data_IF_342942532788
#
_entry.id   IF_342942532788
#
_cell.length_a   1.000
_cell.length_b   1.000
_cell.length_c   1.000
_cell.angle_alpha   90.00
_cell.angle_beta   90.00
_cell.angle_gamma   90.00
#
_symmetry.space_group_name_H-M   'P 1'
#
loop_
_entity.id
_entity.type
_entity.pdbx_description
1 polymer ?
#
# COMPACT_ATOMS: atom_id res chain seq x y z
N UNK A 1 15.94 2.79 6.75
CA UNK A 1 15.94 2.07 5.34
C UNK A 1 16.22 0.42 5.88
N UNK A 2 15.80 -0.78 5.17
CA UNK A 2 15.76 -1.84 5.65
C UNK A 2 17.59 -2.48 5.57
N UNK A 3 17.97 -3.75 6.35
CA UNK A 3 18.99 -3.83 6.11
C UNK A 3 19.12 -4.35 4.49
N UNK A 4 20.67 -4.27 4.23
CA UNK A 4 20.56 -4.62 2.66
C UNK A 4 20.38 -3.72 2.05
N UNK A 5 19.41 -2.53 1.89
CA UNK A 5 19.00 -1.30 1.27
C UNK A 5 20.31 -0.78 1.14
N UNK A 6 20.85 0.18 -0.18
CA UNK A 6 21.53 1.20 -0.28
C UNK A 6 21.14 2.08 -1.13
N UNK A 7 21.71 3.23 -1.66
CA UNK A 7 21.21 4.26 -2.61
C UNK A 7 21.74 3.28 -3.68
N UNK A 8 22.55 2.54 -4.07
CA UNK A 8 23.79 2.05 -5.05
C UNK A 8 22.79 0.81 -5.52
N UNK A 9 22.14 -0.06 -4.86
CA UNK A 9 21.07 -0.88 -5.48
C UNK A 9 19.98 -0.77 -4.89
N UNK A 10 19.37 0.80 -5.36
CA UNK A 10 18.03 1.53 -5.35
C UNK A 10 17.82 1.18 -7.04
N UNK A 11 16.34 0.53 -6.87
CA UNK A 11 15.81 -0.03 -8.14
C UNK A 11 15.94 -1.28 -8.52
N UNK A 12 17.35 -1.68 -8.47
CA UNK A 12 17.81 -3.13 -8.91
C UNK A 12 17.30 -4.21 -7.72
N UNK A 13 17.40 -4.03 -6.15
CA UNK A 13 17.16 -4.89 -5.12
C UNK A 13 16.16 -4.09 -4.66
N UNK A 14 15.86 -2.75 -4.06
CA UNK A 14 15.00 -2.50 -3.76
C UNK A 14 14.16 -1.48 -4.75
N UNK A 15 13.20 -0.86 -3.86
CA UNK A 15 12.37 0.62 -4.49
C UNK A 15 11.42 0.88 -3.57
N UNK A 16 11.14 2.36 -3.30
CA UNK A 16 9.97 2.81 -3.09
C UNK A 16 8.26 2.27 -3.29
N UNK A 17 7.59 1.94 -2.79
CA UNK A 17 6.49 1.28 -3.23
C UNK A 17 5.37 1.95 -2.60
N UNK A 18 3.55 1.65 -3.41
CA UNK A 18 2.59 1.98 -2.34
C UNK A 18 2.30 1.07 -1.46
N UNK A 19 1.68 1.27 -0.27
CA UNK A 19 1.40 0.29 0.50
C UNK A 19 0.36 0.06 0.12
N UNK A 20 -0.57 0.66 -0.23
CA UNK A 20 -2.16 0.42 -0.61
C UNK A 20 -1.79 0.91 -2.12
N UNK A 21 -2.73 0.06 -2.84
CA UNK A 21 -2.15 -0.19 -4.91
C UNK A 21 -3.25 1.54 -5.16
N UNK A 22 -2.36 1.65 -6.07
CA UNK A 22 -2.84 2.73 -6.93
C UNK A 22 -4.31 2.84 -7.32
N UNK A 23 -4.78 1.78 -7.49
CA UNK A 23 -5.91 1.25 -8.30
C UNK A 23 -7.12 0.95 -7.43
N UNK A 24 -6.68 1.79 -6.21
CA UNK A 24 -7.74 1.82 -5.21
C UNK A 24 -7.87 3.00 -4.79
N UNK A 25 -7.28 4.02 -5.87
CA UNK A 25 -7.79 5.11 -5.24
C UNK A 25 -8.40 5.62 -6.39
N UNK A 26 -9.49 6.51 -6.67
CA UNK A 26 -9.84 7.98 -6.83
C UNK A 26 -9.17 9.33 -7.75
N UNK A 27 -8.52 9.15 -8.56
CA UNK A 27 -7.35 10.01 -9.04
C UNK A 27 -8.65 11.25 -9.62
N UNK A 28 -9.67 11.28 -9.84
CA UNK A 28 -10.69 12.19 -10.13
C UNK A 28 -10.93 13.11 -8.96
N UNK A 29 -10.06 12.71 -7.52
CA UNK A 29 -10.80 13.12 -6.18
C UNK A 29 -9.12 13.35 -5.86
N UNK A 30 -9.05 15.02 -5.43
CA UNK A 30 -7.95 15.47 -4.66
C UNK A 30 -7.53 14.88 -3.62
N UNK A 31 -8.34 14.66 -2.76
CA UNK A 31 -7.70 14.15 -1.39
C UNK A 31 -7.39 12.24 -1.69
N UNK A 32 -7.95 11.52 -2.56
CA UNK A 32 -8.01 10.46 -2.81
C UNK A 32 -5.95 10.04 -3.60
N UNK A 33 -5.34 11.49 -4.66
CA UNK A 33 -4.56 11.82 -5.07
C UNK A 33 -3.61 11.65 -3.83
N UNK A 34 -3.54 12.87 -2.76
CA UNK A 34 -2.93 13.24 -1.91
C UNK A 34 -2.61 12.10 -1.07
N UNK A 35 -3.42 11.02 -0.68
CA UNK A 35 -3.61 9.32 0.13
C UNK A 35 -2.89 8.82 -0.30
N UNK A 36 -2.79 8.48 -1.91
CA UNK A 36 -1.90 7.51 -2.21
C UNK A 36 -0.58 8.33 -2.42
N UNK A 37 0.03 9.60 -2.68
CA UNK A 37 0.82 9.51 -2.49
C UNK A 37 1.41 10.21 -1.54
N UNK A 38 0.99 9.80 0.15
CA UNK A 38 1.17 10.26 1.34
C UNK A 38 2.41 9.22 2.11
N UNK A 39 3.47 9.81 2.66
CA UNK A 39 4.34 9.31 2.96
C UNK A 39 4.22 8.03 4.21
N UNK A 40 2.83 8.02 4.94
CA UNK A 40 2.11 7.34 5.23
C UNK A 40 2.08 5.65 4.30
N UNK A 41 2.04 5.98 3.03
CA UNK A 41 1.50 4.72 1.87
C UNK A 41 2.51 4.61 1.27
N UNK A 42 3.81 5.13 1.23
CA UNK A 42 5.40 4.69 0.77
C UNK A 42 6.06 3.99 1.57
N UNK A 43 6.54 3.20 0.99
CA UNK A 43 7.73 2.18 2.22
C UNK A 43 9.09 1.33 1.03
N UNK A 44 9.71 1.16 1.27
CA UNK A 44 11.21 0.93 1.04
C UNK A 44 10.75 -0.68 1.18
N UNK A 45 10.91 -1.36 -0.50
CA UNK A 45 10.77 -3.23 -0.53
C UNK A 45 11.54 -3.15 -0.94
N UNK A 46 11.83 -4.77 -1.41
CA UNK A 46 12.84 -5.38 -1.51
C UNK A 46 12.11 -5.56 -3.24
N UNK A 47 12.88 -5.88 -4.24
CA UNK A 47 12.16 -5.99 -5.82
C UNK A 47 11.56 -7.33 -5.50
N UNK A 48 11.99 -8.39 -4.67
CA UNK A 48 11.05 -9.70 -4.98
C UNK A 48 10.03 -9.58 -3.80
N UNK A 49 10.02 -8.94 -2.94
CA UNK A 49 8.59 -8.80 -2.11
C UNK A 49 7.67 -7.79 -2.66
N UNK A 50 7.72 -6.49 -3.12
CA UNK A 50 7.02 -6.25 -4.35
C UNK A 50 6.64 -7.46 -5.31
N UNK A 51 7.22 -8.01 -5.87
CA UNK A 51 6.26 -8.89 -6.86
C UNK A 51 5.49 -9.88 -6.36
N UNK A 52 6.11 -10.58 -5.12
CA UNK A 52 4.96 -11.51 -4.07
C UNK A 52 3.96 -10.97 -3.73
N UNK A 53 4.05 -9.52 -3.15
CA UNK A 53 2.68 -8.84 -3.42
C UNK A 53 1.75 -8.38 -3.62
N UNK A 54 1.97 -8.17 -5.20
CA UNK A 54 1.24 -8.74 -6.32
C UNK A 54 -0.34 -7.49 -6.21
N UNK A 55 0.05 -6.77 -5.70
CA UNK A 55 -1.34 -5.98 -5.13
C UNK A 55 -2.79 -6.30 -4.11
N UNK A 56 -1.78 -7.35 -3.24
CA UNK A 56 -2.64 -7.76 -2.22
C UNK A 56 -2.92 -6.06 -1.12
N UNK A 57 -4.30 -6.40 -0.99
CA UNK A 57 -4.93 -5.86 0.08
C UNK A 57 -5.08 -6.35 1.23
N UNK A 58 -4.38 -7.69 1.55
CA UNK A 58 -3.89 -8.27 2.59
C UNK A 58 -2.85 -8.07 3.30
N UNK A 59 -1.52 -8.07 2.40
CA UNK A 59 -0.55 -7.72 2.75
C UNK A 59 -0.54 -5.99 3.17
N UNK A 60 -1.49 -4.75 2.32
CA UNK A 60 -1.58 -3.72 2.88
C UNK A 60 -1.53 -3.48 4.23
N UNK A 61 -3.17 -4.17 3.82
CA UNK A 61 -3.87 -4.28 5.65
C UNK A 61 -3.06 -4.49 6.90
N UNK A 62 -2.09 -5.61 6.43
CA UNK A 62 -0.78 -5.71 7.84
C UNK A 62 0.02 -4.81 8.13
N UNK A 63 0.55 -4.30 6.76
CA UNK A 63 1.43 -3.30 6.51
C UNK A 63 1.04 -1.80 7.77
N UNK A 64 -0.01 -1.39 7.30
CA UNK A 64 -0.79 -0.54 7.63
C UNK A 64 -1.19 -0.39 9.12
N UNK A 65 -1.25 -1.60 9.37
CA UNK A 65 -1.46 -2.06 11.13
C UNK A 65 -0.18 -1.73 11.59
N UNK A 66 1.01 -2.06 11.40
CA UNK A 66 2.24 -2.00 11.47
C UNK A 66 2.85 -0.17 12.37
N UNK A 67 1.81 0.32 11.46
CA UNK A 67 1.86 2.07 11.51
C UNK A 67 1.82 2.31 12.77
N UNK A 68 2.62 3.73 13.23
CA UNK A 68 1.50 4.77 14.40
C UNK A 68 0.02 4.95 13.52
N UNK A 69 -0.63 5.23 14.68
CA UNK A 69 -1.84 5.76 14.41
C UNK A 69 -2.16 7.07 14.11
N UNK A 70 -2.84 7.47 12.87
CA UNK A 70 -3.12 9.02 12.55
C UNK A 70 -4.63 8.60 11.60
N UNK A 71 -4.91 10.21 11.19
CA UNK A 71 -6.01 9.87 10.11
C UNK A 71 -5.95 9.42 8.95
N UNK A 72 -4.60 9.45 8.00
CA UNK A 72 -4.15 9.15 6.83
C UNK A 72 -4.01 7.51 7.07
N UNK A 73 -3.24 6.91 8.00
CA UNK A 73 -3.56 5.51 8.41
C UNK A 73 -4.94 5.00 8.71
N UNK A 74 -5.74 5.79 8.92
CA UNK A 74 -7.31 5.20 9.48
C UNK A 74 -8.00 4.87 7.76
N UNK A 75 -7.72 6.36 6.71
CA UNK A 75 -8.12 6.03 5.80
C UNK A 75 -7.89 5.41 4.84
N UNK A 76 -6.49 4.84 5.00
CA UNK A 76 -5.87 3.78 4.03
C UNK A 76 -6.29 2.43 4.68
N UNK A 77 -6.11 2.41 5.55
CA UNK A 77 -6.95 0.84 6.54
C UNK A 77 -8.25 0.76 5.88
N UNK A 78 -9.42 2.10 5.72
CA UNK A 78 -10.73 1.70 5.67
C UNK A 78 -10.63 1.31 3.98
N UNK A 79 -9.64 1.90 3.54
CA UNK A 79 -9.95 1.56 1.77
C UNK A 79 -9.34 0.07 1.33
N UNK A 80 -8.64 -0.33 2.14
CA UNK A 80 -8.55 -1.99 2.48
C UNK A 80 -9.41 -2.70 2.74
N UNK A 81 -10.26 -2.39 3.88
CA UNK A 81 -11.20 -3.03 4.19
C UNK A 81 -12.26 -2.95 3.62
N UNK A 82 -12.90 -1.89 2.59
CA UNK A 82 -14.02 -1.67 1.73
C UNK A 82 -13.92 -2.52 0.44
N UNK A 83 -12.09 -2.67 -0.08
CA UNK A 83 -11.81 -3.69 -1.39
C UNK A 83 -11.95 -5.26 -0.75
N UNK A 84 -11.64 -4.91 0.39
CA UNK A 84 -11.92 -6.75 0.72
C UNK A 84 -13.38 -7.56 0.67
N UNK A 85 -14.68 -6.37 1.50
CA UNK A 85 -15.52 -6.25 1.46
C UNK A 85 -16.24 -6.48 0.15
N UNK A 86 -15.52 -5.63 -1.06
CA UNK A 86 -16.11 -5.53 -1.95
C UNK A 86 -15.80 -7.07 -2.65
N UNK A 87 -14.53 -7.53 -2.97
CA UNK A 87 -14.36 -8.76 -3.23
C UNK A 87 -15.16 -9.98 -2.90
N UNK A 88 -15.40 -9.96 -1.30
CA UNK A 88 -16.33 -10.84 -0.92
C UNK A 88 -17.32 -11.14 -1.32
N UNK A 89 -17.90 -9.90 -1.46
CA UNK A 89 -19.32 -9.75 -1.94
C UNK A 89 -19.51 -10.58 -3.17
N UNK A 90 -18.27 -10.08 -4.19
CA UNK A 90 -18.64 -10.85 -5.92
C UNK A 90 -19.05 -12.31 -5.22
N UNK A 91 -18.38 -12.93 -4.52
CA UNK A 91 -18.68 -14.35 -4.39
C UNK A 91 -20.01 -14.93 -3.41
N UNK A 92 -20.46 -14.08 -3.24
CA UNK A 92 -21.56 -14.20 -2.70
C UNK A 92 -22.97 -14.19 -3.68
N UNK A 93 -22.99 -13.83 -4.26
CA UNK A 93 -23.63 -13.70 -5.80
C UNK A 93 -23.15 -15.10 -6.41
#
# INVERSE_FOLDING_TARGET
MLDGMTYDNFGKVWSLDHIVPTGLFDFDKPEDLELCYNYNNIMPMFSNDNRNKGGSVHFSLLKLQTLPDSPEVKKLINLCETEIKNTYMKYLI
#
